data_IF_596929859508
#
_entry.id   IF_596929859508
#
_cell.length_a   1.000
_cell.length_b   1.000
_cell.length_c   1.000
_cell.angle_alpha   90.00
_cell.angle_beta   90.00
_cell.angle_gamma   90.00
#
_symmetry.space_group_name_H-M   'P 1'
#
loop_
_entity.id
_entity.type
_entity.pdbx_description
1 polymer ?
#
# COMPACT_ATOMS: atom_id res chain seq x y z
N UNK A 1 -18.19 -32.10 15.36
CA UNK A 1 -18.19 -31.11 14.08
C UNK A 1 -18.12 -29.85 13.52
N UNK A 2 -18.89 -29.48 13.99
CA UNK A 2 -19.25 -28.05 14.15
C UNK A 2 -18.05 -27.24 14.77
N UNK A 3 -17.67 -27.10 15.87
CA UNK A 3 -17.15 -26.72 16.72
C UNK A 3 -15.93 -26.26 15.88
N UNK A 4 -15.05 -27.44 15.80
CA UNK A 4 -13.99 -27.73 14.60
C UNK A 4 -13.51 -27.22 13.21
N UNK A 5 -14.83 -27.30 12.45
CA UNK A 5 -15.24 -25.96 11.48
C UNK A 5 -14.83 -24.48 11.87
N UNK A 6 -15.54 -23.94 13.29
CA UNK A 6 -15.38 -22.22 13.65
C UNK A 6 -14.13 -22.24 13.77
N UNK A 7 -13.60 -23.09 14.75
CA UNK A 7 -11.91 -22.76 14.66
C UNK A 7 -10.96 -22.77 13.42
N UNK A 8 -10.99 -24.15 12.50
CA UNK A 8 -10.47 -24.05 11.36
C UNK A 8 -10.78 -22.37 10.31
N UNK A 9 -12.05 -22.13 10.31
CA UNK A 9 -12.35 -20.76 9.89
C UNK A 9 -11.56 -19.83 10.75
N UNK A 10 -11.26 -19.32 11.58
CA UNK A 10 -11.21 -18.52 12.31
C UNK A 10 -9.47 -18.85 12.22
N UNK A 11 -8.71 -19.64 12.46
CA UNK A 11 -7.38 -20.24 12.08
C UNK A 11 -6.94 -19.02 10.68
N UNK A 12 -7.99 -19.43 9.87
CA UNK A 12 -7.87 -19.48 8.65
C UNK A 12 -7.51 -17.62 8.26
N UNK A 13 -8.67 -17.08 9.24
CA UNK A 13 -8.66 -16.18 8.95
C UNK A 13 -7.75 -14.93 9.72
N UNK A 14 -7.64 -15.22 10.66
CA UNK A 14 -5.88 -15.02 11.34
C UNK A 14 -5.07 -14.84 10.37
N UNK A 15 -4.57 -16.30 10.28
CA UNK A 15 -3.78 -16.36 8.83
C UNK A 15 -3.90 -15.79 7.84
N UNK A 16 -4.95 -15.49 7.35
CA UNK A 16 -4.80 -14.47 6.32
C UNK A 16 -4.68 -12.68 6.48
N UNK A 17 -5.18 -12.55 7.26
CA UNK A 17 -4.99 -11.13 8.03
C UNK A 17 -3.31 -10.90 8.66
N UNK A 18 -2.63 -11.91 8.75
CA UNK A 18 -1.22 -11.93 8.97
C UNK A 18 -0.34 -11.79 8.06
N UNK A 19 -0.97 -12.56 6.66
CA UNK A 19 -0.40 -12.51 5.24
C UNK A 19 -0.81 -11.04 5.15
N UNK A 20 -2.04 -10.23 5.05
CA UNK A 20 -2.44 -9.34 4.27
C UNK A 20 -1.55 -8.06 5.10
N UNK A 21 -0.93 -8.04 6.26
CA UNK A 21 -0.42 -7.52 7.09
C UNK A 21 1.49 -7.14 6.86
N UNK A 22 1.55 -8.32 6.34
CA UNK A 22 2.96 -8.36 5.92
C UNK A 22 3.25 -7.91 4.42
N UNK A 23 2.16 -7.53 3.67
CA UNK A 23 2.26 -7.68 1.85
C UNK A 23 2.73 -6.08 1.93
N UNK A 24 3.89 -6.12 0.77
CA UNK A 24 5.08 -4.92 0.27
C UNK A 24 4.87 -5.15 -1.02
N UNK A 25 4.20 -4.24 -1.35
CA UNK A 25 3.45 -3.81 -2.56
C UNK A 25 3.24 -1.99 -2.99
N UNK A 26 3.58 -2.25 -3.95
CA UNK A 26 3.27 -0.28 -4.42
C UNK A 26 2.40 -0.65 -5.31
N UNK A 27 1.04 0.10 -5.33
CA UNK A 27 -0.44 0.16 -6.15
C UNK A 27 -0.45 1.70 -6.79
N UNK A 28 -0.18 1.18 -7.79
CA UNK A 28 -0.51 2.54 -9.07
C UNK A 28 -1.93 2.99 -9.24
N UNK A 29 -2.42 4.15 -9.31
CA UNK A 29 -3.09 4.61 -9.13
C UNK A 29 -3.10 5.72 -10.41
N UNK A 30 -3.43 5.87 -11.47
CA UNK A 30 -3.55 6.95 -12.68
C UNK A 30 -4.93 7.76 -12.34
N UNK A 31 -4.82 9.14 -12.40
CA UNK A 31 -5.99 9.91 -12.43
C UNK A 31 -5.79 11.12 -13.85
N UNK A 32 -7.26 10.64 -14.19
CA UNK A 32 -6.79 11.79 -15.37
C UNK A 32 -7.92 12.68 -15.23
N UNK A 33 -7.65 13.80 -15.43
CA UNK A 33 -8.72 15.28 -15.00
C UNK A 33 -8.36 16.30 -16.74
N UNK A 34 -9.60 16.45 -16.66
CA UNK A 34 -9.62 17.58 -18.10
C UNK A 34 -9.28 18.67 -18.26
N UNK A 35 -9.29 19.37 -16.74
CA UNK A 35 -8.86 20.50 -16.61
C UNK A 35 -7.15 20.54 -16.03
N UNK A 36 -6.36 19.31 -15.97
CA UNK A 36 -5.12 19.03 -15.91
C UNK A 36 -4.33 19.73 -16.86
N UNK A 37 -3.83 20.63 -16.38
CA UNK A 37 -2.56 21.68 -17.53
C UNK A 37 -2.15 21.21 -18.37
N UNK A 38 -2.16 20.69 -19.98
CA UNK A 38 -1.24 20.61 -20.92
C UNK A 38 0.06 21.14 -20.85
N UNK A 39 -0.19 22.11 -20.80
CA UNK A 39 1.83 22.25 -20.48
C UNK A 39 2.33 21.68 -19.12
N UNK A 40 1.86 20.96 -18.14
CA UNK A 40 2.35 20.72 -17.18
C UNK A 40 2.21 19.13 -17.08
N UNK A 41 3.52 18.19 -16.92
CA UNK A 41 4.12 17.12 -17.32
C UNK A 41 2.78 16.33 -15.93
N UNK A 42 2.76 15.21 -16.17
CA UNK A 42 1.98 14.25 -15.06
C UNK A 42 3.14 14.11 -13.71
N UNK A 43 2.19 14.67 -12.86
CA UNK A 43 2.65 14.72 -11.47
C UNK A 43 2.21 13.30 -10.64
N UNK A 44 3.23 12.83 -10.07
CA UNK A 44 3.41 11.29 -9.40
C UNK A 44 3.74 11.63 -8.24
N UNK A 45 2.84 11.16 -7.09
CA UNK A 45 2.91 11.23 -5.60
C UNK A 45 2.58 10.09 -5.02
N UNK A 46 3.87 9.43 -4.88
CA UNK A 46 4.07 8.11 -3.51
C UNK A 46 3.30 8.78 -2.15
N UNK A 47 2.50 8.15 -2.17
CA UNK A 47 1.29 8.16 -0.62
C UNK A 47 1.69 6.97 -0.29
N UNK A 48 2.37 7.32 1.15
CA UNK A 48 1.75 6.17 2.43
C UNK A 48 1.53 6.49 3.67
N UNK A 49 0.91 5.58 4.37
CA UNK A 49 -0.05 5.98 5.15
C UNK A 49 0.27 4.63 6.49
N UNK A 50 0.08 5.23 7.81
CA UNK A 50 -0.46 4.07 9.01
C UNK A 50 1.39 3.40 8.60
N UNK A 51 2.39 3.67 8.91
CA UNK A 51 3.68 3.60 8.82
C UNK A 51 4.01 3.00 9.98
N UNK A 52 4.02 3.59 11.41
CA UNK A 52 3.61 3.70 12.88
C UNK A 52 5.29 3.30 13.17
N UNK A 53 5.48 2.24 13.61
CA UNK A 53 7.30 1.88 14.24
C UNK A 53 7.95 1.04 12.71
N UNK A 54 7.27 0.73 11.43
CA UNK A 54 7.63 -0.14 10.87
C UNK A 54 8.41 0.38 9.67
N UNK A 55 9.47 -0.40 9.36
CA UNK A 55 10.70 0.12 8.77
C UNK A 55 10.30 -0.07 7.41
N UNK A 56 10.04 0.87 6.28
CA UNK A 56 9.49 0.53 4.91
C UNK A 56 10.62 -0.27 4.66
N UNK A 57 10.24 -1.35 3.88
CA UNK A 57 11.09 -2.20 3.14
C UNK A 57 11.87 -1.55 1.59
N UNK A 58 13.17 -1.93 1.91
CA UNK A 58 14.16 -1.27 0.69
C UNK A 58 13.65 -1.66 -0.59
N UNK A 59 12.81 -2.71 -0.74
CA UNK A 59 12.58 -3.00 -2.70
C UNK A 59 11.34 -1.96 -2.92
N UNK A 60 10.57 -1.34 -1.93
CA UNK A 60 9.34 -0.42 -1.81
C UNK A 60 10.05 0.71 -2.24
N UNK A 61 11.74 1.24 -1.71
CA UNK A 61 12.08 1.96 -1.62
C UNK A 61 12.75 2.55 -3.01
N UNK A 62 13.38 1.07 -3.17
CA UNK A 62 14.36 1.27 -5.04
C UNK A 62 12.71 1.22 -5.82
N UNK A 63 11.98 0.78 -5.47
CA UNK A 63 10.99 0.22 -7.02
C UNK A 63 10.30 1.92 -6.66
N UNK A 64 10.44 2.98 -5.91
CA UNK A 64 10.17 4.46 -6.47
C UNK A 64 10.44 5.51 -6.21
N UNK A 65 11.65 4.62 -5.87
CA UNK A 65 13.47 5.95 -6.65
C UNK A 65 13.17 6.38 -7.80
N UNK A 66 13.18 8.06 -7.73
CA UNK A 66 12.95 8.53 -8.75
C UNK A 66 11.48 8.57 -9.54
N UNK A 67 10.76 7.92 -9.20
CA UNK A 67 9.39 7.99 -9.91
C UNK A 67 8.46 8.66 -9.24
N UNK A 68 8.25 9.12 -8.06
CA UNK A 68 7.17 10.42 -7.37
C UNK A 68 8.22 11.73 -7.13
N UNK A 69 7.44 12.48 -7.81
CA UNK A 69 7.65 14.32 -7.71
C UNK A 69 7.59 14.25 -5.65
N UNK A 70 6.55 13.94 -5.18
CA UNK A 70 6.78 14.08 -3.66
C UNK A 70 5.84 12.78 -3.08
N UNK A 71 6.68 13.10 -2.08
CA UNK A 71 6.44 12.20 -0.72
C UNK A 71 5.16 12.08 -0.10
N UNK A 72 3.98 11.87 0.32
CA UNK A 72 2.96 12.19 0.98
C UNK A 72 2.81 10.79 2.50
N UNK A 73 3.57 11.29 3.30
CA UNK A 73 3.19 9.97 4.53
C UNK A 73 1.88 11.16 5.02
N UNK A 74 0.83 10.37 5.18
CA UNK A 74 0.05 10.73 6.01
C UNK A 74 -0.66 9.42 7.18
N UNK A 75 -1.09 9.99 8.16
CA UNK A 75 -1.61 9.14 9.13
C UNK A 75 -0.52 8.99 10.39
N UNK A 76 -0.57 7.74 10.97
CA UNK A 76 0.22 7.63 12.52
C UNK A 76 1.56 6.17 11.81
#
# INVERSE_FOLDING_TARGET
MLIWIIFFAFFCILAYMWWEAHRNRVVHIELTFPQFPSSFRAFSIFFISDLHRRVLAKRIVEEIKGKADIVLVGGD
#
